data_IF_168976643440
#
_entry.id   IF_168976643440
#
_cell.length_a   1.000
_cell.length_b   1.000
_cell.length_c   1.000
_cell.angle_alpha   90.00
_cell.angle_beta   90.00
_cell.angle_gamma   90.00
#
_symmetry.space_group_name_H-M   'P 1'
#
loop_
_entity.id
_entity.type
_entity.pdbx_description
1 polymer ?
#
# COMPACT_ATOMS: atom_id res chain seq x y z
N UNK A 1 -8.78 -0.64 34.01
CA UNK A 1 -8.10 -0.03 33.34
C UNK A 1 -7.82 -0.39 32.42
N UNK A 2 -9.25 -1.07 31.61
CA UNK A 2 -9.31 -1.45 30.00
C UNK A 2 -9.43 -0.75 28.93
N UNK A 3 -8.10 -0.51 28.34
CA UNK A 3 -8.02 0.35 27.41
C UNK A 3 -8.72 -0.38 26.27
N UNK A 4 -9.99 0.37 26.18
CA UNK A 4 -11.03 0.15 25.29
C UNK A 4 -10.87 1.14 23.73
N UNK A 5 -9.65 0.21 22.94
CA UNK A 5 -9.42 0.74 21.67
C UNK A 5 -10.71 0.77 20.73
N UNK A 6 -11.41 1.71 20.65
CA UNK A 6 -12.56 1.79 19.78
C UNK A 6 -12.02 1.10 18.12
N UNK A 7 -12.43 -0.14 18.40
CA UNK A 7 -12.73 -0.66 16.80
C UNK A 7 -13.72 -0.37 15.31
N UNK A 8 -12.91 1.27 15.26
CA UNK A 8 -14.29 1.35 14.28
C UNK A 8 -14.40 0.44 13.66
N UNK A 9 -15.62 0.11 12.82
CA UNK A 9 -15.96 -0.99 12.17
C UNK A 9 -16.08 -0.50 10.38
N UNK A 10 -14.95 -0.10 10.36
CA UNK A 10 -14.95 0.42 8.47
C UNK A 10 -13.64 -0.65 8.41
N UNK A 11 -14.35 -1.32 7.42
CA UNK A 11 -13.53 -2.51 6.65
C UNK A 11 -12.55 -1.97 5.95
N UNK A 12 -11.35 -2.33 6.89
CA UNK A 12 -9.66 -1.46 6.63
C UNK A 12 -9.28 -2.86 5.31
N UNK A 13 -8.95 -1.91 4.21
CA UNK A 13 -8.33 -2.99 3.64
C UNK A 13 -6.78 -2.40 3.27
N UNK A 14 -5.96 -4.35 3.56
CA UNK A 14 -4.24 -3.92 4.15
C UNK A 14 -4.10 -3.99 2.52
N UNK A 15 -2.99 -2.55 2.67
CA UNK A 15 -2.27 -2.10 1.32
C UNK A 15 -1.00 -1.46 1.74
N UNK A 16 -0.30 -1.95 0.50
CA UNK A 16 1.39 -1.40 0.62
C UNK A 16 0.90 0.08 -0.33
N UNK A 17 1.57 1.17 0.19
CA UNK A 17 1.63 2.48 -0.55
C UNK A 17 3.46 2.33 -1.54
N UNK A 18 3.40 2.32 -2.18
CA UNK A 18 4.91 2.39 -2.67
C UNK A 18 5.09 3.60 -3.49
N UNK A 19 6.69 4.04 -3.75
CA UNK A 19 7.01 5.42 -4.24
C UNK A 19 8.28 5.23 -4.41
N UNK A 20 8.45 5.87 -5.32
CA UNK A 20 10.22 6.14 -6.00
C UNK A 20 10.81 7.50 -4.51
N UNK A 21 12.39 6.91 -4.58
CA UNK A 21 12.94 8.11 -3.70
C UNK A 21 12.74 9.65 -4.59
N UNK A 22 13.00 10.50 -3.98
CA UNK A 22 13.10 11.96 -4.94
C UNK A 22 14.13 11.91 -6.06
N UNK A 23 15.30 11.16 -5.74
CA UNK A 23 16.08 11.88 -6.87
C UNK A 23 15.77 10.56 -8.24
N UNK A 24 14.85 10.03 -7.79
CA UNK A 24 14.33 8.46 -8.81
C UNK A 24 12.83 9.15 -9.43
N UNK A 25 12.34 9.75 -10.45
CA UNK A 25 11.23 10.39 -11.13
C UNK A 25 10.71 9.17 -11.47
N UNK A 26 10.84 8.28 -11.67
CA UNK A 26 10.18 7.13 -12.98
C UNK A 26 10.56 5.70 -12.45
N UNK A 27 10.07 4.60 -11.88
CA UNK A 27 10.98 3.45 -11.88
C UNK A 27 10.04 2.00 -11.90
N UNK A 28 10.41 1.10 -12.89
CA UNK A 28 9.49 0.26 -13.16
C UNK A 28 9.51 -1.14 -12.68
N UNK A 29 8.77 -1.63 -11.71
CA UNK A 29 8.92 -3.16 -11.34
C UNK A 29 7.69 -3.84 -11.28
N UNK A 30 7.25 -5.25 -11.26
CA UNK A 30 6.47 -6.03 -11.41
C UNK A 30 5.36 -5.43 -12.40
N UNK A 31 5.85 -4.65 -13.63
CA UNK A 31 4.77 -4.09 -14.45
C UNK A 31 4.28 -3.00 -14.76
N UNK A 32 4.49 -2.60 -12.99
CA UNK A 32 3.82 -1.21 -12.79
C UNK A 32 5.06 -0.33 -12.47
N UNK A 33 3.81 0.84 -12.59
CA UNK A 33 5.42 2.90 -12.68
C UNK A 33 5.06 3.41 -11.60
N UNK A 34 6.11 3.07 -10.54
CA UNK A 34 6.22 3.68 -9.62
C UNK A 34 6.85 5.74 -9.83
N UNK A 35 6.22 6.18 -8.99
CA UNK A 35 7.21 7.96 -8.84
C UNK A 35 7.24 8.49 -7.94
N UNK A 36 7.61 9.63 -7.32
CA UNK A 36 7.57 10.01 -6.17
C UNK A 36 6.35 10.72 -5.52
N UNK A 37 5.94 10.58 -5.94
CA UNK A 37 4.04 11.12 -5.82
C UNK A 37 3.83 9.14 -5.08
N UNK A 38 3.99 8.85 -5.06
CA UNK A 38 3.69 7.64 -4.62
C UNK A 38 1.98 6.43 -4.78
N UNK A 39 1.91 5.49 -4.90
CA UNK A 39 0.67 5.12 -4.74
C UNK A 39 0.30 3.60 -3.97
N UNK A 40 -0.88 3.60 -3.64
CA UNK A 40 -1.57 2.36 -2.96
C UNK A 40 -1.82 1.38 -3.98
N UNK A 41 -1.27 -0.02 -3.09
CA UNK A 41 -1.92 -1.07 -4.05
C UNK A 41 -2.41 -1.98 -3.12
N UNK A 42 -3.42 -2.33 -2.48
CA UNK A 42 -4.14 -3.47 -1.83
C UNK A 42 -3.35 -4.82 -2.01
N UNK A 43 -2.83 -5.49 -0.74
CA UNK A 43 -2.17 -6.25 -0.38
C UNK A 43 -3.00 -7.56 -1.26
N UNK A 44 -4.33 -7.33 -1.30
CA UNK A 44 -4.76 -8.93 -1.97
C UNK A 44 -4.83 -8.97 -3.79
N UNK A 45 -4.31 -7.80 -4.15
CA UNK A 45 -3.86 -7.61 -5.38
C UNK A 45 -2.17 -7.95 -5.77
N UNK A 46 -1.34 -8.05 -4.70
CA UNK A 46 -0.02 -8.62 -4.89
C UNK A 46 0.19 -9.98 -4.31
N UNK A 47 1.19 -10.58 -4.81
CA UNK A 47 1.70 -11.33 -4.35
C UNK A 47 3.07 -11.48 -3.78
N UNK A 48 2.95 -12.39 -2.88
CA UNK A 48 4.14 -12.43 -1.60
C UNK A 48 5.61 -12.38 -2.62
N UNK A 49 6.03 -12.56 -3.61
CA UNK A 49 7.15 -12.49 -4.32
C UNK A 49 7.05 -10.82 -4.80
N UNK A 50 6.17 -10.29 -5.29
CA UNK A 50 6.22 -8.72 -5.83
C UNK A 50 6.10 -8.16 -4.67
N UNK A 51 5.72 -8.29 -3.68
CA UNK A 51 6.04 -7.70 -1.79
C UNK A 51 7.32 -7.65 -1.88
N UNK A 52 8.11 -9.11 -2.04
CA UNK A 52 9.22 -8.83 -1.63
C UNK A 52 10.73 -8.45 -2.65
N UNK A 53 9.59 -8.67 -3.62
CA UNK A 53 10.58 -7.66 -5.13
C UNK A 53 10.49 -6.11 -4.81
N UNK A 54 9.54 -5.35 -4.43
CA UNK A 54 9.48 -3.78 -3.75
C UNK A 54 10.25 -3.68 -3.08
N UNK A 55 10.23 -4.59 -1.41
CA UNK A 55 11.17 -4.06 -0.63
C UNK A 55 12.62 -4.44 -0.57
N UNK A 56 12.71 -5.44 -1.71
CA UNK A 56 14.18 -5.64 -1.92
C UNK A 56 15.01 -4.46 -2.57
N UNK A 57 13.59 -3.53 -3.60
CA UNK A 57 14.41 -2.72 -4.67
C UNK A 57 14.48 -1.58 -3.47
N UNK A 58 16.23 -0.83 -3.75
CA UNK A 58 16.98 -0.01 -2.39
C UNK A 58 16.08 1.35 -3.36
N UNK A 59 15.65 1.51 -4.72
CA UNK A 59 15.19 2.67 -5.30
C UNK A 59 13.87 2.92 -4.79
N UNK A 60 12.74 2.20 -4.17
CA UNK A 60 10.94 2.33 -3.80
C UNK A 60 11.43 2.66 -2.24
N UNK A 61 10.61 3.07 -2.26
CA UNK A 61 10.06 3.26 -0.41
C UNK A 61 8.37 2.22 -0.52
N UNK A 62 8.81 1.18 0.33
CA UNK A 62 7.06 0.36 0.64
C UNK A 62 7.10 1.39 2.15
N UNK A 63 5.92 1.34 2.35
CA UNK A 63 5.26 1.69 3.59
C UNK A 63 3.61 0.77 3.63
N UNK A 64 3.56 0.15 4.59
CA UNK A 64 2.36 -0.42 5.13
C UNK A 64 1.99 0.34 5.04
N UNK A 65 -0.08 -0.13 5.11
CA UNK A 65 -1.26 1.14 5.03
C UNK A 65 -1.95 0.76 4.85
N UNK A 66 -3.17 1.07 5.60
CA UNK A 66 -4.87 0.16 5.39
C UNK A 66 -5.23 2.13 4.82
N UNK A 67 -6.33 1.34 3.48
CA UNK A 67 -6.69 1.93 3.00
C UNK A 67 -8.87 1.63 3.99
N UNK A 68 -9.32 2.94 3.79
CA UNK A 68 -10.79 2.44 5.02
C UNK A 68 -11.61 1.82 3.63
N UNK A 69 -12.23 0.81 3.51
CA UNK A 69 -13.23 0.64 2.51
C UNK A 69 -14.46 1.14 3.01
N UNK A 70 -14.49 1.94 1.81
CA UNK A 70 -15.60 3.33 1.98
C UNK A 70 -16.90 1.57 1.86
N UNK A 71 -17.93 1.31 3.09
CA UNK A 71 -18.72 0.36 3.07
C UNK A 71 -19.91 0.54 1.62
N UNK A 72 -19.74 -0.44 1.01
CA UNK A 72 -20.79 -0.28 -0.69
C UNK A 72 -21.92 0.58 -0.06
N UNK A 73 -22.22 1.55 -0.61
CA UNK A 73 -23.79 1.94 -0.68
C UNK A 73 -24.74 0.67 -1.66
N UNK A 74 -25.02 0.08 -1.14
CA UNK A 74 -25.93 -0.95 -2.19
C UNK A 74 -26.52 -0.63 -2.58
N UNK A 75 -27.06 -0.30 -3.97
CA UNK A 75 -28.06 0.63 -4.56
C UNK A 75 -28.65 -0.50 -5.13
#
# INVERSE_FOLDING_TARGET
>A
MDDETTVSNQTEIPALFIRTRKAILRRRRCGQVFTPEGHGIALSGLTAEQISAFESDPTLIVEECSFPADPDEDE
#
